data_IF_780195032401
#
_entry.id   IF_780195032401
#
_cell.length_a   1.000
_cell.length_b   1.000
_cell.length_c   1.000
_cell.angle_alpha   90.00
_cell.angle_beta   90.00
_cell.angle_gamma   90.00
#
_symmetry.space_group_name_H-M   'P 1'
#
loop_
_entity.id
_entity.type
_entity.pdbx_description
1 polymer ?
#
# COMPACT_ATOMS: atom_id res chain seq x y z
N UNK A 1 -2.47 15.05 5.03
CA UNK A 1 -1.21 14.74 4.43
C UNK A 1 -0.09 16.06 4.92
N UNK A 2 -0.89 17.03 4.60
CA UNK A 2 0.03 18.64 4.66
C UNK A 2 0.63 18.48 6.17
N UNK A 3 -0.40 18.45 7.28
CA UNK A 3 0.19 18.82 8.67
C UNK A 3 1.47 17.56 9.19
N UNK A 4 0.97 16.38 8.62
CA UNK A 4 2.06 15.15 8.62
C UNK A 4 3.51 15.84 8.49
N UNK A 5 3.30 15.83 7.39
CA UNK A 5 4.92 16.47 6.45
C UNK A 5 5.50 17.46 7.03
N UNK A 6 4.68 18.49 7.05
CA UNK A 6 5.05 19.78 7.88
C UNK A 6 5.67 19.21 9.06
N UNK A 7 5.24 18.38 9.91
CA UNK A 7 6.04 18.00 10.85
C UNK A 7 7.45 17.16 11.04
N UNK A 8 7.29 17.03 10.04
CA UNK A 8 8.81 15.89 9.53
C UNK A 8 8.68 14.74 9.32
N UNK A 9 7.91 14.26 10.21
CA UNK A 9 7.26 13.02 10.73
C UNK A 9 7.02 11.42 9.65
N UNK A 10 6.21 12.63 8.40
CA UNK A 10 6.00 11.72 7.57
C UNK A 10 6.83 12.03 5.72
N UNK A 11 7.29 10.90 4.90
CA UNK A 11 7.44 11.37 3.47
C UNK A 11 6.31 11.09 2.44
N UNK A 12 5.36 11.60 1.81
CA UNK A 12 4.95 10.74 0.67
C UNK A 12 5.33 10.86 -0.60
N UNK A 13 4.83 9.73 -1.21
CA UNK A 13 5.94 9.38 -2.71
C UNK A 13 4.49 9.19 -3.49
N UNK A 14 4.16 10.01 -3.90
CA UNK A 14 2.97 10.34 -5.27
C UNK A 14 3.61 9.27 -6.46
N UNK A 15 2.59 8.30 -6.99
CA UNK A 15 3.35 7.82 -8.37
C UNK A 15 4.18 6.59 -8.30
N UNK A 16 4.44 6.08 -6.87
CA UNK A 16 5.21 5.39 -6.57
C UNK A 16 4.64 4.13 -5.70
N UNK A 17 4.11 3.01 -7.13
CA UNK A 17 3.41 1.96 -6.48
C UNK A 17 4.62 0.51 -5.98
N UNK A 18 4.04 0.51 -5.24
CA UNK A 18 4.76 -0.97 -4.46
C UNK A 18 4.35 -2.23 -5.86
N UNK A 19 5.70 -2.12 -5.90
CA UNK A 19 5.79 -3.69 -6.88
C UNK A 19 6.09 -5.02 -6.37
N UNK A 20 6.70 -5.43 -5.23
CA UNK A 20 6.74 -6.25 -4.38
C UNK A 20 7.22 -5.81 -3.04
N UNK A 21 7.22 -7.17 -2.14
CA UNK A 21 7.74 -6.96 -0.63
C UNK A 21 8.70 -7.85 -0.78
N UNK A 22 9.82 -7.40 -0.31
CA UNK A 22 10.96 -7.97 0.52
C UNK A 22 10.05 -8.67 1.99
N UNK A 23 10.30 -10.10 1.91
CA UNK A 23 10.51 -10.72 3.37
C UNK A 23 11.80 -11.72 3.42
N UNK A 24 11.96 -11.53 4.54
CA UNK A 24 13.09 -12.44 4.92
C UNK A 24 13.11 -13.25 6.20
N UNK A 25 13.47 -14.76 6.25
CA UNK A 25 13.33 -15.40 7.30
C UNK A 25 11.28 -14.89 8.30
N UNK A 26 10.49 -15.11 7.22
CA UNK A 26 9.40 -14.49 7.69
C UNK A 26 8.75 -13.33 7.87
N UNK A 27 9.47 -12.49 8.10
CA UNK A 27 9.88 -10.61 8.62
C UNK A 27 9.69 -10.14 7.34
N UNK A 28 8.99 -8.77 7.38
CA UNK A 28 9.19 -7.85 6.31
C UNK A 28 10.39 -6.53 6.88
N UNK A 29 11.06 -7.02 5.26
CA UNK A 29 12.24 -5.84 5.14
C UNK A 29 12.11 -4.43 4.48
N UNK A 30 10.89 -4.35 3.52
CA UNK A 30 10.76 -3.15 2.70
C UNK A 30 9.96 -3.23 1.72
N UNK A 31 9.78 -2.79 0.96
CA UNK A 31 8.59 -2.62 -0.13
C UNK A 31 9.62 -2.12 -2.01
N UNK A 32 9.30 -3.19 -2.49
CA UNK A 32 10.30 -2.62 -3.53
C UNK A 32 9.27 -1.78 -4.92
N UNK A 33 9.70 -0.41 -5.49
CA UNK A 33 9.10 0.48 -6.55
C UNK A 33 10.46 0.35 -7.63
N UNK A 34 9.25 1.38 -8.40
CA UNK A 34 10.18 1.60 -9.67
C UNK A 34 11.35 2.69 -9.33
N UNK A 35 11.29 3.72 -8.39
CA UNK A 35 12.16 4.52 -7.80
C UNK A 35 13.07 3.88 -6.70
N UNK A 36 13.01 2.63 -6.90
CA UNK A 36 14.14 2.06 -5.64
C UNK A 36 13.00 1.42 -4.54
N UNK A 37 14.08 0.61 -4.15
CA UNK A 37 13.39 -0.04 -2.11
C UNK A 37 14.09 1.37 -1.46
N UNK A 38 12.39 0.69 -0.30
CA UNK A 38 12.05 1.73 1.03
C UNK A 38 12.09 0.61 1.85
N UNK A 39 13.29 0.75 2.19
CA UNK A 39 13.37 -0.42 3.59
C UNK A 39 12.64 -0.06 5.12
N UNK A 40 12.25 -0.91 5.68
CA UNK A 40 10.99 -0.64 6.44
C UNK A 40 10.81 -1.89 7.67
N UNK A 41 11.12 -1.67 8.71
CA UNK A 41 10.74 -2.53 9.99
C UNK A 41 9.29 -3.21 9.73
N UNK A 42 8.04 -2.48 9.27
CA UNK A 42 6.82 -2.49 8.97
C UNK A 42 6.43 -2.37 8.24
N UNK A 43 5.44 -2.60 6.94
CA UNK A 43 4.46 -2.66 6.18
C UNK A 43 3.58 -2.69 6.84
N UNK A 44 2.41 -1.52 6.13
CA UNK A 44 1.09 -1.57 6.44
C UNK A 44 0.16 -1.20 5.37
N UNK A 45 -0.06 -2.34 5.03
CA UNK A 45 -1.56 -2.04 3.47
C UNK A 45 -2.69 -1.40 3.35
N UNK A 46 -2.82 -0.35 2.88
CA UNK A 46 -3.90 0.54 3.04
C UNK A 46 -4.14 0.60 1.77
N UNK A 47 -4.19 -0.16 1.02
CA UNK A 47 -4.27 0.11 -0.59
C UNK A 47 -5.62 -0.07 -1.31
N UNK A 48 -6.78 0.10 -0.18
CA UNK A 48 -8.44 -0.13 -0.55
C UNK A 48 -8.53 -1.40 -1.55
N UNK A 49 -8.95 -1.14 -2.11
CA UNK A 49 -9.42 -2.45 -3.56
C UNK A 49 -8.62 -3.23 -3.97
N UNK A 50 -7.25 -2.96 -3.90
CA UNK A 50 -6.28 -3.38 -4.23
C UNK A 50 -5.32 -4.07 -2.94
N UNK A 51 -5.63 -4.31 -2.44
CA UNK A 51 -4.92 -4.70 -0.79
C UNK A 51 -4.90 -6.13 -1.11
N UNK A 52 -6.01 -7.07 -1.65
CA UNK A 52 -5.52 -8.17 -1.91
C UNK A 52 -4.59 -8.49 -2.88
N UNK A 53 -4.83 -7.88 -4.11
CA UNK A 53 -3.08 -8.05 -4.68
C UNK A 53 -2.02 -7.70 -4.38
N UNK A 54 -2.00 -6.72 -3.62
CA UNK A 54 -0.37 -6.80 -2.14
C UNK A 54 -0.34 -7.78 -1.54
N UNK A 55 -1.20 -8.53 -0.74
CA UNK A 55 -1.56 -9.54 -0.11
C UNK A 55 -0.86 -11.06 -0.76
N UNK A 56 -0.95 -11.33 -1.87
CA UNK A 56 -0.62 -11.96 -2.77
C UNK A 56 0.63 -11.94 -3.32
N UNK A 57 0.78 -10.37 -3.16
CA UNK A 57 3.02 -10.75 -3.11
C UNK A 57 3.68 -11.90 -2.44
N UNK A 58 2.94 -11.75 -1.28
CA UNK A 58 2.87 -12.45 -0.19
C UNK A 58 2.79 -14.08 0.24
N UNK A 59 2.15 -14.53 -0.98
CA UNK A 59 1.41 -15.45 -0.92
C UNK A 59 -0.25 -16.02 -0.11
N UNK A 60 -0.51 -14.61 0.33
CA UNK A 60 -2.02 -14.41 1.57
C UNK A 60 -2.93 -14.14 0.67
N UNK A 61 -4.05 -14.83 1.04
CA UNK A 61 -5.30 -14.51 0.59
C UNK A 61 -6.15 -13.78 1.13
N UNK A 62 -6.18 -12.46 0.68
CA UNK A 62 -6.84 -11.15 1.76
C UNK A 62 -8.68 -11.17 1.17
N UNK A 63 -9.86 -11.78 2.15
CA UNK A 63 -10.91 -11.97 1.96
C UNK A 63 -11.72 -10.16 1.39
N UNK A 64 -11.51 -9.80 0.61
CA UNK A 64 -11.75 -8.68 -0.14
C UNK A 64 -12.22 -8.58 -1.45
N UNK A 65 -13.48 -7.81 -1.76
CA UNK A 65 -13.76 -8.21 -3.33
C UNK A 65 -14.37 -6.43 -3.21
N UNK A 66 -13.68 -6.15 -4.79
CA UNK A 66 -14.08 -4.80 -4.94
C UNK A 66 -15.48 -4.87 -5.55
N UNK A 67 -16.53 -3.67 -5.18
CA UNK A 67 -17.84 -3.83 -5.85
C UNK A 67 -18.12 -2.44 -6.02
N UNK A 68 -19.46 -2.52 -7.10
CA UNK A 68 -20.12 -1.07 -7.86
C UNK A 68 -20.97 -0.26 -6.46
N UNK A 69 -20.58 0.85 -6.45
CA UNK A 69 -21.80 1.44 -5.30
C UNK A 69 -22.48 2.38 -6.37
N UNK A 70 -23.83 2.64 -7.05
CA UNK A 70 -23.97 3.78 -7.72
C UNK A 70 -24.47 4.52 -7.27
N UNK A 71 -23.88 5.86 -7.28
CA UNK A 71 -24.64 7.16 -7.09
C UNK A 71 -25.42 8.09 -8.50
N UNK A 72 -26.77 8.51 -8.13
CA UNK A 72 -27.45 9.27 -8.23
C UNK A 72 -27.63 10.58 -7.86
N UNK A 73 -27.73 11.93 -8.72
CA UNK A 73 -27.71 13.25 -8.69
C UNK A 73 -29.25 13.19 -9.02
N UNK A 74 -30.24 13.51 -8.65
CA UNK A 74 -31.50 14.48 -9.07
C UNK A 74 -31.39 15.93 -8.36
N UNK A 75 -30.85 16.66 -9.66
CA UNK A 75 -31.05 18.33 -9.11
C UNK A 75 -32.71 19.06 -8.99
#
# INVERSE_FOLDING_TARGET
VDQAESSGKLKAFANTPARSLIVENGRIKGVVTDRGTIEADYVVVCAGIWGRLIAEMVGEDLPVMPIDHPLTFFG
#
